data_IF_647450093649
#
_entry.id   IF_647450093649
#
_cell.length_a   1.000
_cell.length_b   1.000
_cell.length_c   1.000
_cell.angle_alpha   90.00
_cell.angle_beta   90.00
_cell.angle_gamma   90.00
#
_symmetry.space_group_name_H-M   'P 1'
#
loop_
_entity.id
_entity.type
_entity.pdbx_description
1 polymer ?
#
# COMPACT_ATOMS: atom_id res chain seq x y z
N UNK A 1 -19.26 1.64 -16.50
CA UNK A 1 -18.44 1.16 -15.84
C UNK A 1 -17.90 -0.46 -16.63
N UNK A 2 -18.45 -1.54 -17.19
CA UNK A 2 -18.33 -2.30 -17.69
C UNK A 2 -17.32 -1.91 -18.74
N UNK A 3 -16.96 -1.41 -19.29
CA UNK A 3 -15.94 -0.53 -19.92
C UNK A 3 -14.67 0.05 -19.66
N UNK A 4 -14.80 0.18 -18.18
CA UNK A 4 -13.71 0.28 -17.40
C UNK A 4 -13.34 -0.85 -16.31
N UNK A 5 -14.10 -1.53 -16.04
CA UNK A 5 -13.33 -2.86 -15.43
C UNK A 5 -12.53 -3.83 -16.43
N UNK A 6 -13.16 -3.73 -17.82
CA UNK A 6 -12.51 -4.26 -19.09
C UNK A 6 -11.30 -4.24 -19.09
N UNK A 7 -10.96 -2.61 -19.39
CA UNK A 7 -9.87 -1.35 -19.02
C UNK A 7 -8.92 -2.05 -18.19
N UNK A 8 -9.00 -2.01 -17.05
CA UNK A 8 -8.51 -2.30 -15.32
C UNK A 8 -8.03 -3.88 -15.80
N UNK A 9 -8.43 -4.94 -16.18
CA UNK A 9 -8.30 -6.25 -15.92
C UNK A 9 -7.35 -6.82 -17.39
N UNK A 10 -7.49 -5.83 -18.57
CA UNK A 10 -6.25 -6.12 -19.06
C UNK A 10 -4.93 -5.35 -19.27
N UNK A 11 -5.56 -3.85 -17.98
CA UNK A 11 -4.05 -3.67 -17.59
C UNK A 11 -3.81 -4.29 -16.23
N UNK A 12 -4.37 -5.16 -15.42
CA UNK A 12 -3.60 -5.93 -14.82
C UNK A 12 -2.82 -7.47 -15.24
N UNK A 13 -3.43 -7.75 -16.61
CA UNK A 13 -2.85 -8.94 -17.10
C UNK A 13 -1.63 -8.74 -17.54
N UNK A 14 -1.25 -7.14 -18.29
CA UNK A 14 -0.02 -6.68 -18.66
C UNK A 14 0.95 -6.41 -17.18
N UNK A 15 0.72 -6.22 -16.30
CA UNK A 15 0.97 -5.90 -15.21
C UNK A 15 2.20 -7.37 -14.53
N UNK A 16 0.54 -8.15 -14.68
CA UNK A 16 1.22 -9.78 -13.94
C UNK A 16 2.12 -10.20 -14.99
N UNK A 17 2.31 -10.12 -16.37
CA UNK A 17 3.63 -10.69 -17.29
C UNK A 17 4.37 -9.65 -17.60
N UNK A 18 4.85 -8.52 -16.52
CA UNK A 18 5.60 -7.90 -16.47
C UNK A 18 6.99 -8.32 -16.26
N UNK A 19 7.98 -8.40 -17.21
CA UNK A 19 9.76 -9.12 -16.90
C UNK A 19 10.62 -8.24 -17.40
N UNK A 20 10.22 -6.70 -16.86
CA UNK A 20 11.20 -6.06 -17.45
C UNK A 20 12.22 -5.68 -16.38
N UNK A 21 12.52 -6.54 -14.86
CA UNK A 21 13.46 -6.37 -14.23
C UNK A 21 14.03 -7.79 -13.95
N UNK A 22 14.50 -8.08 -15.14
CA UNK A 22 15.26 -9.55 -15.41
C UNK A 22 15.62 -9.98 -14.52
N UNK A 23 16.53 -9.33 -13.68
CA UNK A 23 17.53 -9.29 -13.13
C UNK A 23 17.07 -9.52 -11.06
N UNK A 24 16.06 -9.81 -10.88
CA UNK A 24 15.60 -9.71 -9.41
C UNK A 24 16.34 -11.04 -8.91
N UNK A 25 16.14 -11.09 -7.78
CA UNK A 25 16.73 -12.58 -7.37
C UNK A 25 15.83 -13.51 -7.11
N UNK A 26 14.66 -13.40 -7.27
CA UNK A 26 13.84 -14.08 -7.15
C UNK A 26 13.15 -14.78 -8.69
N UNK A 27 13.01 -13.73 -9.29
CA UNK A 27 12.62 -13.17 -11.24
C UNK A 27 11.23 -12.14 -10.56
N UNK A 28 10.93 -12.04 -12.19
CA UNK A 28 9.63 -10.97 -11.94
C UNK A 28 8.46 -11.53 -11.44
N UNK A 29 8.12 -11.04 -10.64
CA UNK A 29 6.79 -11.65 -10.13
C UNK A 29 5.56 -11.01 -9.17
N UNK A 30 4.84 -9.78 -10.21
CA UNK A 30 4.35 -8.19 -9.83
C UNK A 30 2.82 -8.92 -9.39
N UNK A 31 2.62 -8.75 -7.54
CA UNK A 31 1.66 -8.64 -6.65
C UNK A 31 1.27 -7.27 -6.56
N UNK A 32 0.01 -7.16 -7.45
CA UNK A 32 -0.81 -6.20 -6.98
C UNK A 32 -2.68 -6.57 -6.91
N UNK A 33 -3.17 -5.80 -6.51
CA UNK A 33 -4.76 -6.05 -6.01
C UNK A 33 -5.24 -4.57 -6.69
N UNK A 34 -6.10 -4.71 -7.38
CA UNK A 34 -7.15 -3.33 -7.43
C UNK A 34 -8.26 -3.92 -8.19
N UNK A 35 -9.39 -3.17 -8.07
CA UNK A 35 -10.86 -3.11 -8.59
C UNK A 35 -11.20 -1.58 -8.81
N UNK A 36 -12.31 -1.70 -9.79
CA UNK A 36 -12.97 -0.15 -10.17
C UNK A 36 -14.01 0.83 -9.20
N UNK A 37 -13.95 -0.22 -8.14
CA UNK A 37 -14.96 -0.49 -7.08
C UNK A 37 -14.28 0.38 -5.93
N UNK A 38 -13.02 0.12 -5.57
CA UNK A 38 -12.15 0.08 -4.45
C UNK A 38 -12.35 1.50 -3.84
N UNK A 39 -12.60 2.04 -2.70
CA UNK A 39 -12.34 3.06 -1.82
C UNK A 39 -11.08 3.21 -1.19
N UNK A 40 -10.08 2.36 -0.92
CA UNK A 40 -9.09 2.62 0.03
C UNK A 40 -7.64 1.89 -1.09
N UNK A 41 -7.30 3.01 -0.78
CA UNK A 41 -5.64 2.64 -1.64
C UNK A 41 -4.55 2.33 -0.27
N UNK A 42 -3.92 1.29 -0.45
CA UNK A 42 -3.03 0.94 0.26
C UNK A 42 -1.66 1.24 -0.58
N UNK A 43 -0.66 2.16 -0.31
CA UNK A 43 0.92 2.38 -0.76
C UNK A 43 1.72 1.75 -0.06
N UNK A 44 2.67 1.18 -0.26
CA UNK A 44 3.72 0.08 0.48
C UNK A 44 5.34 0.40 -0.67
N UNK A 45 6.26 -0.23 0.02
CA UNK A 45 7.55 0.15 -0.83
C UNK A 45 7.72 -0.98 -1.81
N UNK A 46 7.52 -2.25 -1.89
CA UNK A 46 7.48 -3.35 -2.14
C UNK A 46 7.15 -4.61 -1.43
N UNK A 47 7.10 -5.71 -2.04
CA UNK A 47 6.62 -7.36 -1.91
C UNK A 47 8.16 -7.22 -1.04
N UNK A 48 7.95 -7.92 0.12
CA UNK A 48 9.08 -8.51 1.33
C UNK A 48 9.33 -9.84 0.67
N UNK A 49 10.29 -10.86 0.69
CA UNK A 49 10.48 -12.19 0.25
C UNK A 49 9.37 -13.29 0.36
N UNK A 50 8.71 -13.07 1.84
CA UNK A 50 7.47 -14.26 2.23
C UNK A 50 6.60 -13.74 1.46
N UNK A 51 6.27 -12.23 1.23
CA UNK A 51 5.37 -11.83 0.68
C UNK A 51 4.89 -12.40 -1.12
N UNK A 52 6.50 -12.21 -1.54
CA UNK A 52 6.85 -13.01 -2.94
C UNK A 52 6.58 -14.39 -3.02
N UNK A 53 7.29 -15.09 -1.45
CA UNK A 53 7.05 -16.62 -1.58
C UNK A 53 5.69 -17.03 -1.84
N UNK A 54 4.21 -16.01 -0.96
CA UNK A 54 3.22 -16.01 -0.70
C UNK A 54 1.83 -16.15 -2.39
N UNK A 55 3.06 -15.15 -2.72
CA UNK A 55 2.00 -14.85 -4.26
C UNK A 55 0.97 -14.00 -3.65
N UNK A 56 0.80 -12.92 -2.59
CA UNK A 56 0.26 -12.16 -2.57
C UNK A 56 0.20 -10.93 -1.72
N UNK A 57 0.16 -9.76 -1.95
CA UNK A 57 0.51 -8.62 -1.13
C UNK A 57 0.13 -8.82 0.35
N UNK A 58 1.37 -8.24 1.38
CA UNK A 58 0.94 -8.38 2.75
C UNK A 58 0.35 -9.75 3.09
N UNK A 59 1.34 -10.75 2.32
CA UNK A 59 0.57 -12.05 3.62
C UNK A 59 1.42 -12.65 4.59
N UNK A 60 2.70 -11.67 4.61
CA UNK A 60 3.54 -11.99 6.26
C UNK A 60 2.84 -10.80 7.46
N UNK A 61 3.96 -10.98 8.05
CA UNK A 61 3.20 -10.31 9.46
C UNK A 61 3.12 -9.15 9.61
N UNK A 62 3.12 -8.03 8.82
CA UNK A 62 3.28 -6.71 8.54
C UNK A 62 1.76 -6.57 7.65
N UNK A 63 1.25 -7.33 6.73
CA UNK A 63 -0.18 -7.72 6.76
C UNK A 63 -1.01 -7.92 7.73
N UNK A 64 -0.87 -8.56 8.87
CA UNK A 64 -1.22 -9.31 9.87
C UNK A 64 -1.78 -7.80 10.84
N UNK A 65 -0.49 -7.18 11.23
CA UNK A 65 -0.43 -5.66 11.64
C UNK A 65 -1.16 -4.64 10.80
N UNK A 66 -1.33 -4.38 10.00
CA UNK A 66 -1.96 -3.61 8.64
C UNK A 66 -3.46 -4.09 9.36
N UNK A 67 -3.81 -5.05 8.95
CA UNK A 67 -5.44 -5.65 8.50
C UNK A 67 -5.60 -5.30 10.54
N UNK A 68 -4.91 -5.56 11.12
CA UNK A 68 -5.17 -4.83 12.99
C UNK A 68 -5.63 -3.41 12.93
N UNK A 69 -5.10 -2.63 12.07
CA UNK A 69 -4.74 -1.15 12.46
C UNK A 69 -5.96 -0.83 11.85
N UNK A 70 -6.13 -1.21 10.25
CA UNK A 70 -7.33 -0.98 9.73
C UNK A 70 -8.71 -1.31 10.78
N UNK A 71 -8.53 -2.77 11.29
CA UNK A 71 -10.03 -3.25 11.94
C UNK A 71 -10.83 -4.38 11.14
N UNK A 72 -10.14 -4.45 9.97
CA UNK A 72 -10.89 -5.51 9.13
C UNK A 72 -10.64 -7.04 9.31
N UNK A 73 -11.11 -7.75 8.51
CA UNK A 73 -10.89 -9.40 8.61
C UNK A 73 -9.79 -9.71 7.41
N UNK A 74 -9.36 -10.90 6.98
CA UNK A 74 -8.21 -11.10 6.12
C UNK A 74 -9.55 -11.32 4.90
N UNK A 75 -10.50 -11.25 4.44
CA UNK A 75 -11.45 -11.29 3.43
C UNK A 75 -11.81 -10.14 3.15
N UNK A 76 -11.83 -9.51 3.80
CA UNK A 76 -12.46 -7.69 3.61
C UNK A 76 -11.05 -6.71 3.20
N UNK A 77 -9.67 -7.32 3.54
CA UNK A 77 -8.60 -6.90 3.29
C UNK A 77 -8.30 -7.13 1.84
N UNK A 78 -8.51 -8.37 1.41
CA UNK A 78 -8.33 -9.29 -0.13
C UNK A 78 -9.35 -9.01 -0.98
N UNK A 79 -10.82 -8.56 -0.55
CA UNK A 79 -11.23 -7.59 -1.59
C UNK A 79 -11.08 -6.87 -2.54
N UNK A 80 -10.96 -7.08 -3.59
CA UNK A 80 -10.51 -5.88 -4.70
C UNK A 80 -11.78 -4.88 -5.37
N UNK A 81 -12.61 -4.72 -4.38
CA UNK A 81 -14.02 -4.10 -4.42
C UNK A 81 -13.88 -2.85 -3.91
N UNK A 82 -12.89 -3.17 -2.13
CA UNK A 82 -12.60 -2.26 -1.05
C UNK A 82 -11.48 -1.73 -1.30
N UNK A 83 -10.68 -2.74 -1.34
CA UNK A 83 -9.21 -2.56 -0.95
C UNK A 83 -8.45 -2.57 -2.76
N UNK A 84 -7.16 -1.17 -2.89
CA UNK A 84 -6.42 -1.52 -4.01
C UNK A 84 -5.49 -1.14 -3.47
N UNK A 85 -4.61 -2.14 -3.53
CA UNK A 85 -3.18 -2.40 -2.63
C UNK A 85 -2.08 -2.25 -4.06
N UNK A 86 -1.36 -1.07 -4.02
CA UNK A 86 -0.57 -0.63 -5.08
C UNK A 86 1.00 -0.40 -4.71
N UNK A 87 1.55 -0.99 -4.28
CA UNK A 87 3.67 -0.78 -3.75
C UNK A 87 3.80 -0.14 -4.69
N UNK A 88 4.82 0.20 -4.67
CA UNK A 88 5.88 1.30 -5.20
C UNK A 88 6.83 1.04 -6.39
N UNK A 89 6.83 -0.35 -5.88
CA UNK A 89 7.51 -1.78 -7.08
C UNK A 89 6.82 -2.61 -6.25
N UNK A 90 6.70 -3.59 -7.66
CA UNK A 90 5.35 -4.61 -7.62
C UNK A 90 6.15 -6.17 -7.45
N UNK A 91 7.60 -6.03 -7.56
CA UNK A 91 8.22 -6.96 -7.42
C UNK A 91 9.10 -7.55 -6.02
N UNK A 92 9.54 -8.08 -5.36
CA UNK A 92 10.81 -8.55 -4.22
C UNK A 92 11.86 -8.14 -4.85
N UNK A 93 12.81 -6.85 -4.67
CA UNK A 93 13.62 -5.66 -5.23
C UNK A 93 15.26 -6.63 -4.55
N UNK A 94 14.96 -8.12 -3.64
CA UNK A 94 16.02 -8.37 -2.85
C UNK A 94 16.25 -7.62 -1.48
N UNK A 95 17.16 -7.99 -0.69
CA UNK A 95 17.42 -7.85 0.43
C UNK A 95 18.91 -7.35 0.40
N UNK A 96 18.79 -5.96 1.32
CA UNK A 96 20.35 -5.59 1.59
C UNK A 96 20.52 -5.56 2.86
N UNK A 97 21.76 -4.68 3.16
CA UNK A 97 22.47 -4.97 4.64
C UNK A 97 21.01 -4.31 5.58
N UNK A 98 20.50 -3.49 5.45
CA UNK A 98 19.48 -2.59 6.41
C UNK A 98 17.83 -3.19 6.62
N UNK A 99 17.16 -4.18 5.41
CA UNK A 99 16.37 -4.46 4.83
C UNK A 99 16.39 -5.01 3.68
N UNK A 100 14.41 -4.64 3.12
CA UNK A 100 14.62 -5.00 1.70
C UNK A 100 15.09 -3.81 0.55
N UNK A 101 15.71 -3.87 -0.51
CA UNK A 101 16.37 -3.08 -1.56
C UNK A 101 15.30 -2.32 -1.58
N UNK A 102 15.63 -1.09 -2.06
CA UNK A 102 14.39 -0.02 -2.43
C UNK A 102 13.49 -0.41 -3.43
N UNK A 103 12.24 -0.20 -4.17
CA UNK A 103 11.84 -0.73 -5.39
C UNK A 103 12.67 -0.12 -6.37
N UNK A 104 12.06 -1.27 -7.80
CA UNK A 104 12.69 -0.43 -8.79
C UNK A 104 12.43 0.47 -9.05
N UNK A 105 13.08 1.35 -10.08
CA UNK A 105 12.77 2.95 -10.32
C UNK A 105 11.99 2.80 -10.93
N UNK A 106 12.03 1.59 -12.54
CA UNK A 106 11.20 1.56 -13.66
C UNK A 106 9.74 1.18 -13.07
N UNK A 107 9.15 0.26 -12.06
CA UNK A 107 8.34 0.22 -12.06
C UNK A 107 7.09 1.34 -11.61
N UNK A 108 7.41 2.46 -10.80
CA UNK A 108 6.50 2.95 -10.58
C UNK A 108 6.12 4.09 -11.52
N UNK A 109 6.69 4.49 -12.52
CA UNK A 109 6.34 5.28 -14.19
C UNK A 109 6.21 4.59 -15.15
N UNK A 110 6.40 3.45 -15.25
CA UNK A 110 5.91 2.55 -16.02
C UNK A 110 4.20 1.66 -15.80
N UNK A 111 3.86 1.66 -14.30
CA UNK A 111 2.53 0.95 -14.44
C UNK A 111 1.64 1.75 -12.93
N UNK A 112 2.02 2.57 -12.32
CA UNK A 112 1.41 3.12 -11.29
C UNK A 112 0.40 4.17 -11.73
N UNK A 113 0.92 5.29 -12.42
CA UNK A 113 0.43 6.38 -13.24
C UNK A 113 -1.58 5.63 -13.92
N UNK A 114 -0.87 4.70 -14.96
CA UNK A 114 -2.19 4.52 -15.82
C UNK A 114 -3.12 3.19 -14.94
N UNK A 115 -2.64 2.63 -13.91
CA UNK A 115 -3.80 1.74 -12.52
C UNK A 115 -4.44 2.71 -12.08
N UNK A 116 -3.46 3.44 -11.19
CA UNK A 116 -4.34 4.68 -10.44
C UNK A 116 -5.28 5.79 -11.04
N UNK A 117 -5.19 5.77 -12.83
CA UNK A 117 -5.97 6.05 -13.48
C UNK A 117 -7.77 5.48 -13.78
N UNK A 118 -7.58 3.87 -13.82
CA UNK A 118 -8.16 3.04 -13.60
C UNK A 118 -9.27 2.96 -12.32
N UNK A 119 -8.66 4.09 -10.89
CA UNK A 119 -9.61 4.12 -9.73
C UNK A 119 -10.01 4.90 -9.52
N UNK A 120 -11.43 5.58 -10.20
CA UNK A 120 -11.68 6.79 -9.96
C UNK A 120 -12.69 7.08 -8.17
N UNK A 121 -12.82 6.05 -7.77
CA UNK A 121 -13.59 5.70 -6.36
C UNK A 121 -12.37 5.81 -5.21
N UNK A 122 -11.68 5.87 -5.60
CA UNK A 122 -10.41 5.96 -4.39
C UNK A 122 -11.01 7.23 -3.17
N UNK A 123 -11.42 6.86 -2.16
CA UNK A 123 -11.36 8.38 -1.21
C UNK A 123 -10.66 8.46 -0.15
N UNK A 124 -9.44 7.05 0.26
CA UNK A 124 -8.82 6.77 1.06
C UNK A 124 -7.49 6.62 0.30
N UNK A 125 -6.48 7.31 0.72
CA UNK A 125 -5.19 6.31 0.34
C UNK A 125 -4.25 6.29 1.30
N UNK A 126 -3.52 4.90 1.91
CA UNK A 126 -2.91 5.06 3.16
C UNK A 126 -1.59 4.95 2.47
N UNK A 127 -0.68 5.29 3.16
CA UNK A 127 0.75 5.55 2.43
C UNK A 127 1.41 5.24 3.61
N UNK A 128 2.30 3.83 3.55
CA UNK A 128 2.84 3.49 4.22
C UNK A 128 4.91 3.51 3.68
N UNK A 129 5.47 4.04 4.58
CA UNK A 129 6.92 4.02 4.54
C UNK A 129 7.42 5.56 3.47
N UNK A 130 8.42 5.89 3.41
CA UNK A 130 9.33 6.66 3.10
C UNK A 130 9.20 6.85 1.69
N UNK A 131 9.11 5.27 0.77
CA UNK A 131 9.33 5.70 -0.72
C UNK A 131 7.40 6.17 -0.90
N UNK A 132 6.74 5.51 -0.42
CA UNK A 132 5.35 5.73 -0.68
C UNK A 132 5.10 7.16 -0.58
N UNK A 133 5.58 8.36 0.63
CA UNK A 133 5.48 9.18 0.94
C UNK A 133 6.41 9.95 0.00
N UNK A 134 7.57 9.76 -0.40
CA UNK A 134 8.14 10.48 -1.78
C UNK A 134 7.17 10.70 -2.69
N UNK A 135 6.52 9.81 -3.06
CA UNK A 135 5.52 9.87 -4.50
C UNK A 135 4.26 10.53 -4.06
N UNK A 136 3.83 10.36 -2.83
CA UNK A 136 2.23 10.56 -2.41
C UNK A 136 1.94 11.84 -2.08
N UNK A 137 3.33 12.55 -1.44
CA UNK A 137 3.15 13.76 -0.66
C UNK A 137 4.36 14.83 -1.27
N UNK A 138 5.09 14.15 -2.03
CA UNK A 138 6.58 14.84 -2.46
C UNK A 138 6.25 15.92 -1.67
N UNK A 139 6.39 17.27 -1.69
CA UNK A 139 6.86 18.45 -1.19
C UNK A 139 5.73 18.72 0.36
N UNK A 140 4.68 18.27 0.58
CA UNK A 140 4.41 18.44 1.46
C UNK A 140 4.84 17.37 2.91
N UNK A 141 5.76 16.35 2.56
CA UNK A 141 6.27 15.50 3.55
C UNK A 141 7.27 16.55 4.28
N UNK A 142 7.48 15.60 6.00
CA UNK A 142 8.44 16.57 6.88
C UNK A 142 9.55 16.02 6.43
N UNK A 143 10.69 16.20 6.86
CA UNK A 143 12.04 15.96 6.98
C UNK A 143 12.62 14.43 7.36
N UNK A 144 11.23 13.59 8.30
CA UNK A 144 11.32 12.38 8.96
C UNK A 144 10.24 12.02 8.59
N UNK A 145 10.08 10.64 8.76
CA UNK A 145 8.71 10.18 8.74
C UNK A 145 7.79 10.30 9.66
N UNK A 146 8.63 10.57 11.24
CA UNK A 146 7.65 10.53 12.47
C UNK A 146 7.06 11.80 12.42
N UNK A 147 7.72 12.81 12.03
CA UNK A 147 6.97 14.27 11.76
C UNK A 147 6.05 14.37 11.15
N UNK A 148 6.22 13.65 9.57
CA UNK A 148 5.33 13.83 8.44
C UNK A 148 3.74 12.83 9.09
N UNK A 149 3.95 11.75 9.93
CA UNK A 149 3.09 11.24 10.52
C UNK A 149 2.47 11.89 11.72
N UNK A 150 2.87 12.91 12.51
CA UNK A 150 2.86 13.24 13.82
C UNK A 150 1.90 14.40 13.00
N UNK A 151 1.82 15.01 11.66
CA UNK A 151 0.84 15.90 10.85
C UNK A 151 0.29 15.23 9.79
N UNK A 152 -0.37 14.15 10.06
CA UNK A 152 -1.79 13.16 9.71
C UNK A 152 -3.01 14.05 9.14
N UNK A 153 -3.36 14.83 10.30
CA UNK A 153 -4.71 15.81 10.22
C UNK A 153 -4.63 16.66 8.94
N UNK A 154 -3.21 16.98 8.61
CA UNK A 154 -3.17 17.96 6.86
C UNK A 154 -3.69 17.50 6.38
N UNK A 155 -3.78 15.88 6.37
CA UNK A 155 -3.81 14.78 5.13
C UNK A 155 -4.93 14.85 4.74
N UNK A 156 -5.87 14.29 6.12
CA UNK A 156 -6.93 13.70 6.57
C UNK A 156 -7.77 14.55 5.91
N UNK A 157 -9.27 13.89 5.57
CA UNK A 157 -9.45 12.75 5.45
C UNK A 157 -9.23 11.53 4.46
N UNK A 158 -8.78 12.43 3.07
CA UNK A 158 -8.35 11.48 1.84
C UNK A 158 -6.86 10.73 1.40
N UNK A 159 -5.90 11.31 2.85
CA UNK A 159 -4.53 10.66 2.72
C UNK A 159 -4.30 10.29 4.12
N UNK A 160 -3.61 9.77 4.38
CA UNK A 160 -3.20 9.35 5.71
C UNK A 160 -1.65 8.36 5.63
N UNK A 161 -0.33 9.16 6.39
CA UNK A 161 0.75 8.85 6.51
C UNK A 161 0.93 7.93 7.71
N UNK A 162 1.51 6.19 7.01
CA UNK A 162 1.47 6.17 8.58
C UNK A 162 2.95 5.25 8.01
N UNK A 163 3.39 5.10 9.34
CA UNK A 163 5.17 4.06 9.55
C UNK A 163 4.78 2.73 8.79
N UNK A 164 5.64 1.44 8.18
CA UNK A 164 5.67 0.52 7.76
C UNK A 164 4.78 -0.36 9.06
N UNK A 165 4.20 -1.06 8.49
CA UNK A 165 3.83 -1.97 9.47
C UNK A 165 4.60 -3.42 9.43
N UNK A 166 5.87 -3.23 9.33
CA UNK A 166 6.84 -4.52 10.14
C UNK A 166 7.43 -4.76 11.38
N UNK A 167 7.96 -5.59 11.68
CA UNK A 167 8.07 -6.02 12.81
C UNK A 167 9.54 -5.06 12.75
N UNK A 168 10.09 -4.71 12.53
CA UNK A 168 10.76 -4.13 12.52
C UNK A 168 10.98 -2.56 13.12
N UNK A 169 9.88 -2.07 12.94
CA UNK A 169 9.12 -0.78 13.29
C UNK A 169 8.92 -0.72 14.81
N UNK A 170 8.75 -2.15 15.46
CA UNK A 170 8.54 -2.32 17.07
C UNK A 170 8.45 -1.04 17.94
N UNK A 171 10.30 -0.47 17.89
CA UNK A 171 10.81 0.47 18.17
C UNK A 171 10.21 1.52 18.24
N UNK A 172 9.79 1.73 16.95
CA UNK A 172 9.30 3.25 16.81
C UNK A 172 8.07 3.23 16.86
N UNK A 173 6.88 2.07 17.19
CA UNK A 173 6.01 2.39 18.09
C UNK A 173 6.27 2.23 19.38
N UNK A 174 7.08 2.06 20.09
CA UNK A 174 7.35 1.98 21.64
C UNK A 174 7.37 3.24 22.02
N UNK A 175 8.00 4.25 21.06
CA UNK A 175 8.61 5.57 21.08
C UNK A 175 7.45 6.43 20.95
N UNK A 176 6.32 5.92 20.13
CA UNK A 176 5.07 6.86 19.39
C UNK A 176 3.81 6.43 19.68
N UNK A 177 3.50 6.14 20.81
CA UNK A 177 2.39 5.52 21.51
C UNK A 177 0.93 6.01 21.15
N UNK A 178 1.11 7.54 20.77
CA UNK A 178 -0.15 8.57 20.43
C UNK A 178 -0.35 7.38 19.38
N UNK A 179 0.73 7.22 18.24
CA UNK A 179 0.49 6.78 17.29
C UNK A 179 -0.97 5.94 17.21
N UNK A 180 -0.53 4.13 18.05
CA UNK A 180 -1.40 3.60 18.03
C UNK A 180 -3.09 4.24 19.50
N UNK A 181 -2.72 5.11 19.76
CA UNK A 181 -3.65 5.55 20.69
C UNK A 181 -4.77 6.58 20.35
N UNK A 182 -4.45 7.31 19.05
CA UNK A 182 -5.21 8.63 18.65
C UNK A 182 -5.31 8.35 17.13
N UNK A 183 -4.61 7.79 16.32
CA UNK A 183 -4.41 7.96 15.17
C UNK A 183 -5.48 6.58 14.66
N UNK A 184 -4.68 5.74 15.13
CA UNK A 184 -6.07 4.09 15.11
C UNK A 184 -7.05 4.17 15.06
N UNK A 185 -7.73 4.97 16.44
CA UNK A 185 -9.16 4.99 16.52
C UNK A 185 -10.17 5.68 14.84
N UNK A 186 -9.46 6.30 14.61
CA UNK A 186 -9.45 7.76 13.73
C UNK A 186 -9.62 6.72 12.63
N UNK A 187 -8.55 6.35 12.36
CA UNK A 187 -8.63 5.19 10.54
C UNK A 187 -9.58 4.16 10.45
N UNK A 188 -9.68 3.44 11.96
CA UNK A 188 -10.70 1.99 12.16
C UNK A 188 -12.05 2.53 11.69
N UNK A 189 -12.42 4.21 12.01
CA UNK A 189 -14.04 4.89 12.32
C UNK A 189 -14.11 4.95 10.70
N UNK A 190 -12.76 5.48 10.34
CA UNK A 190 -13.03 6.39 8.24
C UNK A 190 -13.20 4.61 7.73
N UNK A 191 -12.06 3.44 8.29
CA UNK A 191 -12.85 2.45 7.09
C UNK A 191 -13.76 1.75 7.06
N UNK A 192 -14.59 1.89 8.68
CA UNK A 192 -15.61 1.18 8.64
C UNK A 192 -17.04 1.92 7.77
N UNK A 193 -16.74 3.59 7.88
CA UNK A 193 -17.32 3.93 7.34
C UNK A 193 -17.89 3.89 5.39
N UNK A 194 -16.60 3.66 5.20
CA UNK A 194 -15.87 3.26 3.66
C UNK A 194 -16.34 2.28 3.32
N UNK A 195 -16.65 1.05 4.21
CA UNK A 195 -16.55 -0.99 3.64
C UNK A 195 -18.19 -0.65 4.10
N UNK A 196 -18.82 -0.16 5.36
CA UNK A 196 -20.59 -0.16 5.11
C UNK A 196 -20.90 0.26 4.10
N UNK A 197 -20.81 1.50 2.82
CA UNK A 197 -21.24 1.70 2.10
C UNK A 197 -21.72 0.99 0.92
N UNK A 198 -21.69 -0.23 1.34
CA UNK A 198 -22.14 -1.27 0.64
C UNK A 198 -21.98 -2.98 1.03
N UNK A 199 -23.19 -2.85 0.82
CA UNK A 199 -24.21 -4.04 1.59
C UNK A 199 -23.99 -5.38 0.67
#
# INVERSE_FOLDING_TARGET
MAEQTDSLEKLLKKIRACTICSDLPLGPDPLVQAGTSAKILIVGQAPGRKTHEQGRPFGDQSGKRLRNWLGVTEDQFYDPSLFAIIPMGFCFPGTGNGGDLPPRAECAPQWRTPLLDQLPNIELTLILGQYALGWHLADARSKTLTETVKRWEEFWPTALPLPHPSPRNIRWLKANPWFEADVIPVLQQRIAKLIKKYP
#
